data_IF_789488173988
#
_entry.id   IF_789488173988
#
_cell.length_a   1.000
_cell.length_b   1.000
_cell.length_c   1.000
_cell.angle_alpha   90.00
_cell.angle_beta   90.00
_cell.angle_gamma   90.00
#
_symmetry.space_group_name_H-M   'P 1'
#
loop_
_entity.id
_entity.type
_entity.pdbx_description
1 polymer ?
#
# COMPACT_ATOMS: atom_id res chain seq x y z
N UNK A 1 6.60 33.33 14.56
CA UNK A 1 5.54 33.73 14.58
C UNK A 1 5.30 33.97 12.48
N UNK A 2 4.57 32.71 12.51
CA UNK A 2 3.76 33.04 11.37
C UNK A 2 3.05 32.24 11.14
N UNK A 3 1.54 33.02 11.19
CA UNK A 3 0.01 32.33 11.07
C UNK A 3 -0.04 32.10 9.81
N UNK A 4 -0.37 31.09 9.05
CA UNK A 4 -1.06 30.42 8.05
C UNK A 4 -2.43 30.31 8.26
N UNK A 5 -3.35 31.44 7.82
CA UNK A 5 -5.13 31.05 7.82
C UNK A 5 -5.46 30.12 6.52
N UNK A 6 -5.87 29.11 6.96
CA UNK A 6 -6.51 28.33 5.81
C UNK A 6 -8.09 28.15 6.45
N UNK A 7 -8.88 28.91 5.54
CA UNK A 7 -10.29 29.52 5.61
C UNK A 7 -11.11 27.96 5.79
N UNK A 8 -12.29 28.34 6.72
CA UNK A 8 -13.23 27.49 7.69
C UNK A 8 -14.15 26.48 6.29
N UNK A 9 -13.82 24.95 5.96
CA UNK A 9 -14.87 24.48 4.89
C UNK A 9 -15.64 23.54 6.26
N UNK A 10 -17.15 23.61 6.45
CA UNK A 10 -17.81 22.65 6.82
C UNK A 10 -17.42 22.28 8.36
N UNK A 11 -17.65 22.69 9.69
CA UNK A 11 -18.04 21.98 10.77
C UNK A 11 -18.53 20.61 10.83
N UNK A 12 -17.66 19.61 10.53
CA UNK A 12 -18.21 18.29 10.93
C UNK A 12 -17.56 18.30 12.88
N UNK A 13 -18.48 18.65 13.34
CA UNK A 13 -18.69 18.33 14.89
C UNK A 13 -17.97 16.70 14.86
N UNK A 14 -16.62 16.14 15.20
CA UNK A 14 -16.46 14.92 15.08
C UNK A 14 -15.79 15.11 17.00
N UNK A 15 -16.37 14.05 17.48
CA UNK A 15 -16.23 13.49 18.98
C UNK A 15 -15.04 13.10 19.45
N UNK A 16 -14.41 14.04 20.29
CA UNK A 16 -13.19 13.94 20.36
C UNK A 16 -13.21 12.89 21.31
N UNK A 17 -12.50 11.19 20.06
CA UNK A 17 -12.75 10.07 20.86
C UNK A 17 -11.52 9.72 22.13
N UNK A 18 -10.35 10.59 22.03
CA UNK A 18 -9.19 10.53 23.32
C UNK A 18 -8.34 12.17 22.97
N UNK A 19 -7.87 12.12 24.10
CA UNK A 19 -6.77 13.38 24.30
C UNK A 19 -5.80 12.72 24.66
N UNK A 20 -3.96 13.06 23.98
CA UNK A 20 -3.16 12.38 24.24
C UNK A 20 -2.20 13.46 24.25
N UNK A 21 -0.99 13.17 25.04
CA UNK A 21 0.13 14.15 24.78
C UNK A 21 1.45 13.32 24.13
N UNK A 22 1.40 14.20 23.34
CA UNK A 22 2.47 13.84 21.78
C UNK A 22 3.94 13.92 22.81
N UNK A 23 4.51 13.25 22.47
CA UNK A 23 6.28 12.46 22.69
C UNK A 23 6.93 12.08 21.54
N UNK A 24 7.85 13.00 20.92
CA UNK A 24 8.42 13.17 19.76
C UNK A 24 7.30 13.08 18.86
N UNK A 25 7.09 11.24 18.19
CA UNK A 25 6.68 10.96 16.68
C UNK A 25 5.38 10.30 17.30
N UNK A 26 5.49 9.86 18.67
CA UNK A 26 4.12 9.63 19.24
C UNK A 26 3.24 9.89 20.42
N UNK A 27 1.83 9.94 19.73
CA UNK A 27 1.10 10.39 20.85
C UNK A 27 1.12 9.24 22.22
N UNK A 28 0.93 9.59 23.45
CA UNK A 28 1.33 8.77 24.45
C UNK A 28 -0.51 9.10 24.96
N UNK A 29 -0.83 8.35 24.97
CA UNK A 29 -3.04 8.05 25.36
C UNK A 29 -2.88 7.70 27.15
N UNK A 30 -3.28 8.42 28.04
CA UNK A 30 -3.42 7.74 29.46
C UNK A 30 -4.82 7.02 28.87
N UNK A 31 -4.52 5.80 28.98
CA UNK A 31 -5.64 4.95 29.07
C UNK A 31 -6.13 4.11 30.40
N UNK A 32 -7.18 4.30 30.78
CA UNK A 32 -7.84 4.07 32.40
C UNK A 32 -7.42 1.99 32.51
N UNK A 33 -7.47 1.94 33.71
CA UNK A 33 -7.14 0.52 33.66
C UNK A 33 -7.51 -0.63 33.20
N UNK A 34 -9.30 -0.41 33.07
CA UNK A 34 -10.22 -1.21 32.28
C UNK A 34 -10.04 -1.52 30.86
N UNK A 35 -9.51 -0.21 30.10
CA UNK A 35 -9.29 -0.01 28.59
C UNK A 35 -7.85 -1.23 28.69
N UNK A 36 -7.00 -0.87 29.29
CA UNK A 36 -5.44 -0.79 29.10
C UNK A 36 -5.94 -3.34 29.27
N UNK A 37 -6.73 -3.36 30.09
CA UNK A 37 -7.24 -5.10 30.43
C UNK A 37 -8.02 -5.68 29.90
N UNK A 38 -8.80 -4.68 29.15
CA UNK A 38 -9.68 -5.06 27.56
C UNK A 38 -8.58 -5.44 26.44
N UNK A 39 -7.81 -4.56 26.24
CA UNK A 39 -6.83 -4.61 24.77
C UNK A 39 -5.98 -5.33 25.71
N UNK A 40 -4.94 -5.65 26.38
CA UNK A 40 -4.45 -6.70 26.74
C UNK A 40 -5.22 -8.50 26.87
N UNK A 41 -5.91 -8.35 26.91
CA UNK A 41 -6.43 -9.85 26.77
C UNK A 41 -7.16 -10.12 24.71
N UNK A 42 -6.63 -9.25 23.84
CA UNK A 42 -6.25 -9.55 23.13
C UNK A 42 -5.47 -10.15 22.61
N UNK A 43 -5.25 -11.65 22.64
CA UNK A 43 -4.04 -12.52 22.76
C UNK A 43 -4.33 -13.50 21.20
N UNK A 44 -5.24 -12.82 20.45
CA UNK A 44 -5.63 -13.65 18.79
C UNK A 44 -4.22 -13.56 18.08
N UNK A 45 -3.65 -14.51 17.15
CA UNK A 45 -2.77 -13.92 16.49
C UNK A 45 -3.37 -13.18 15.06
N UNK A 46 -4.52 -13.19 15.12
CA UNK A 46 -4.98 -12.29 13.65
C UNK A 46 -5.52 -10.65 14.20
N UNK A 47 -5.63 -10.37 15.28
CA UNK A 47 -5.50 -9.23 16.07
C UNK A 47 -4.44 -8.43 15.71
N UNK A 48 -3.22 -8.86 16.55
CA UNK A 48 -1.44 -9.02 16.52
C UNK A 48 -1.42 -8.93 14.63
N UNK A 49 -1.68 -9.82 13.72
CA UNK A 49 -1.30 -10.11 12.26
C UNK A 49 -1.84 -8.36 11.56
N UNK A 50 -2.89 -7.55 12.17
CA UNK A 50 -3.58 -6.53 12.00
C UNK A 50 -2.91 -5.27 12.42
N UNK A 51 -3.05 -5.22 13.19
CA UNK A 51 -1.96 -4.08 14.10
C UNK A 51 -0.69 -4.17 13.62
N UNK A 52 -0.48 -4.99 13.47
CA UNK A 52 1.48 -4.72 12.79
C UNK A 52 0.82 -4.94 11.19
N UNK A 53 0.00 -3.61 10.56
CA UNK A 53 0.18 -3.88 9.12
C UNK A 53 0.28 -4.98 8.47
N UNK A 54 -0.66 -5.75 8.95
CA UNK A 54 -1.00 -7.12 7.72
C UNK A 54 0.68 -8.46 7.67
N UNK A 55 1.53 -7.92 8.42
CA UNK A 55 2.28 -9.37 8.76
C UNK A 55 1.85 -10.21 8.66
N UNK A 56 3.07 -10.99 7.76
CA UNK A 56 2.41 -12.25 7.56
C UNK A 56 2.70 -13.52 8.68
N UNK A 57 1.75 -14.46 8.68
CA UNK A 57 1.97 -14.88 10.17
C UNK A 57 3.35 -15.83 10.56
N UNK A 58 3.77 -16.64 9.97
CA UNK A 58 5.39 -16.78 9.62
C UNK A 58 6.50 -15.93 10.57
N UNK A 59 5.83 -14.26 10.21
CA UNK A 59 6.74 -13.31 10.52
C UNK A 59 6.60 -13.18 12.12
N UNK A 60 5.17 -13.14 12.07
CA UNK A 60 4.63 -12.53 13.64
C UNK A 60 5.09 -14.07 14.20
N UNK A 61 4.77 -14.97 14.10
CA UNK A 61 5.17 -16.37 14.74
C UNK A 61 7.18 -15.63 14.87
N UNK A 62 8.15 -15.82 14.38
CA UNK A 62 9.09 -15.51 14.36
C UNK A 62 9.77 -14.77 15.46
N UNK A 63 9.09 -13.58 15.12
CA UNK A 63 9.01 -12.02 16.20
C UNK A 63 8.61 -12.45 17.57
N UNK A 64 7.75 -13.36 18.04
CA UNK A 64 7.26 -13.97 19.13
C UNK A 64 7.99 -14.96 19.67
N UNK A 65 8.44 -15.86 19.06
CA UNK A 65 9.70 -17.19 19.55
C UNK A 65 11.20 -16.11 19.74
N UNK A 66 11.32 -14.58 19.03
CA UNK A 66 12.30 -14.19 19.50
C UNK A 66 12.48 -13.06 20.22
N UNK A 67 10.88 -12.99 20.72
CA UNK A 67 10.81 -11.96 21.49
C UNK A 67 11.28 -10.42 20.96
N UNK A 68 11.20 -10.10 19.87
CA UNK A 68 11.44 -9.09 19.65
C UNK A 68 10.42 -7.44 19.84
N UNK A 69 9.40 -7.82 20.24
CA UNK A 69 8.81 -6.92 20.57
C UNK A 69 8.49 -6.92 22.13
N UNK A 70 7.98 -5.91 22.74
CA UNK A 70 7.26 -5.81 24.01
C UNK A 70 6.30 -5.20 24.16
N UNK A 71 5.59 -5.99 24.99
CA UNK A 71 4.22 -5.70 24.74
C UNK A 71 2.96 -6.78 24.02
N UNK A 72 3.63 -7.19 23.53
CA UNK A 72 2.78 -8.66 23.11
C UNK A 72 2.12 -9.78 23.75
N UNK A 73 1.38 -10.28 23.40
CA UNK A 73 0.83 -11.47 24.48
C UNK A 73 1.38 -12.59 23.80
N UNK A 74 1.74 -13.59 24.88
CA UNK A 74 2.06 -15.24 24.26
C UNK A 74 0.53 -15.39 23.37
N UNK A 75 0.96 -15.67 21.96
CA UNK A 75 -0.56 -15.48 21.67
C UNK A 75 0.00 -17.25 21.25
N UNK A 76 -1.66 -18.65 21.14
CA UNK A 76 -1.34 -19.47 21.24
C UNK A 76 -1.99 -20.10 20.13
N UNK A 77 -2.54 -19.17 19.63
CA UNK A 77 -3.08 -19.53 18.27
C UNK A 77 -3.04 -19.38 16.88
N UNK A 78 -1.69 -19.28 16.68
CA UNK A 78 -0.73 -18.42 15.31
C UNK A 78 -1.69 -19.57 14.24
N UNK A 79 -2.33 -18.80 13.39
CA UNK A 79 -3.23 -19.48 11.98
C UNK A 79 -2.32 -19.43 10.63
N UNK A 80 -1.33 -20.52 10.64
CA UNK A 80 -0.42 -20.79 9.20
C UNK A 80 -1.25 -20.79 8.08
N UNK A 81 -2.37 -21.82 7.90
CA UNK A 81 -3.33 -22.20 7.12
C UNK A 81 -3.91 -20.99 6.41
N UNK A 82 -4.36 -20.17 7.30
CA UNK A 82 -5.39 -18.81 6.55
C UNK A 82 -5.21 -18.39 6.28
N UNK A 83 -5.65 -17.85 5.15
CA UNK A 83 -5.90 -16.11 4.18
C UNK A 83 -6.65 -15.36 4.91
N UNK A 84 -5.72 -13.87 5.34
CA UNK A 84 -6.52 -13.07 5.79
C UNK A 84 -6.69 -12.01 4.37
N UNK A 85 -7.96 -12.03 4.42
CA UNK A 85 -9.40 -11.58 2.93
C UNK A 85 -8.18 -10.48 2.43
N UNK A 86 -7.80 -9.12 3.75
CA UNK A 86 -7.02 -8.07 3.50
C UNK A 86 -5.68 -8.09 2.61
N UNK A 87 -5.10 -9.10 3.65
CA UNK A 87 -3.81 -9.66 2.74
C UNK A 87 -3.83 -10.10 1.44
N UNK A 88 -5.02 -11.14 0.48
CA UNK A 88 -5.17 -11.45 -0.39
C UNK A 88 -5.59 -10.43 -1.04
N UNK A 89 -6.22 -9.26 -1.22
CA UNK A 89 -6.64 -8.28 -2.17
C UNK A 89 -5.17 -7.55 -1.73
N UNK A 90 -4.87 -7.07 -0.76
CA UNK A 90 -3.15 -5.99 -1.50
C UNK A 90 -1.97 -6.77 -1.25
N UNK A 91 -1.64 -8.21 -1.50
CA UNK A 91 -0.52 -8.70 -1.37
C UNK A 91 -0.92 -9.77 -3.27
N UNK A 92 -2.32 -9.94 -3.63
CA UNK A 92 -1.62 -10.65 -4.72
C UNK A 92 -0.97 -9.79 -5.98
N UNK A 93 -0.37 -10.76 -6.55
CA UNK A 93 0.09 -10.32 -7.88
C UNK A 93 -0.29 -10.40 -9.32
N UNK A 94 -0.58 -10.27 -9.71
CA UNK A 94 -1.40 -10.81 -11.26
C UNK A 94 -0.41 -11.99 -11.51
N UNK A 95 -0.62 -12.91 -11.95
CA UNK A 95 -0.11 -14.25 -13.05
C UNK A 95 0.56 -13.65 -13.84
N UNK A 96 1.54 -14.27 -13.99
CA UNK A 96 2.08 -14.13 -15.75
C UNK A 96 1.97 -14.01 -17.13
N UNK A 97 1.81 -13.30 -17.69
CA UNK A 97 0.86 -13.08 -18.81
C UNK A 97 1.23 -13.92 -19.69
N UNK A 98 0.51 -14.75 -20.31
CA UNK A 98 0.70 -16.27 -21.33
C UNK A 98 1.80 -15.25 -22.50
N UNK A 99 2.69 -15.65 -23.43
CA UNK A 99 3.33 -14.87 -24.88
C UNK A 99 1.99 -14.80 -25.49
N UNK A 100 2.28 -13.68 -26.21
CA UNK A 100 1.56 -13.26 -27.83
C UNK A 100 1.35 -14.41 -28.69
N UNK A 101 0.18 -14.94 -28.85
CA UNK A 101 0.38 -15.62 -30.57
C UNK A 101 -0.02 -14.69 -31.50
N UNK A 102 -0.03 -13.77 -31.40
CA UNK A 102 -0.46 -12.41 -32.20
C UNK A 102 0.65 -12.22 -32.69
N UNK A 103 1.23 -12.33 -33.63
CA UNK A 103 2.71 -11.50 -34.33
C UNK A 103 2.19 -11.55 -35.78
N UNK A 104 2.71 -10.39 -36.59
CA UNK A 104 2.78 -10.05 -38.25
C UNK A 104 3.42 -11.18 -38.89
N UNK A 105 2.71 -11.48 -39.69
CA UNK A 105 3.50 -12.29 -40.38
C UNK A 105 4.42 -11.67 -41.84
N UNK A 106 3.48 -10.21 -42.30
CA UNK A 106 4.50 -9.76 -43.69
C UNK A 106 4.24 -8.01 -43.04
N UNK A 107 5.16 -7.41 -43.27
CA UNK A 107 5.43 -5.73 -42.90
C UNK A 107 4.01 -5.20 -43.51
N UNK A 108 3.79 -4.18 -42.26
CA UNK A 108 2.34 -3.23 -42.67
C UNK A 108 1.28 -3.97 -42.10
N UNK A 109 1.36 -5.44 -41.86
CA UNK A 109 0.32 -6.07 -41.19
C UNK A 109 -0.51 -5.59 -39.91
N UNK A 110 0.65 -5.34 -38.93
CA UNK A 110 -0.04 -4.77 -37.65
C UNK A 110 1.06 -3.60 -37.32
N UNK A 111 0.85 -2.57 -36.88
CA UNK A 111 1.54 -1.21 -36.55
C UNK A 111 1.30 -0.79 -35.19
N UNK A 112 1.91 -0.50 -34.40
CA UNK A 112 1.58 -0.67 -32.45
C UNK A 112 1.99 1.51 -32.81
N UNK A 113 1.26 2.18 -32.15
CA UNK A 113 1.88 3.71 -32.47
C UNK A 113 1.68 3.90 -30.71
N UNK A 114 2.31 4.91 -30.21
CA UNK A 114 1.78 5.27 -28.79
C UNK A 114 2.01 6.87 -28.87
N UNK A 115 1.37 7.39 -28.49
CA UNK A 115 1.56 9.44 -28.05
C UNK A 115 1.91 9.69 -26.73
N UNK A 116 3.33 9.62 -27.02
CA UNK A 116 4.51 10.04 -25.40
C UNK A 116 3.79 11.88 -25.60
N UNK A 117 2.94 12.40 -24.22
CA UNK A 117 3.07 14.04 -23.83
C UNK A 117 1.87 14.46 -22.93
N UNK A 118 1.72 15.29 -22.78
CA UNK A 118 2.31 16.60 -23.09
C UNK A 118 3.70 16.42 -22.44
N UNK A 119 4.88 17.15 -22.94
CA UNK A 119 5.88 16.83 -22.17
C UNK A 119 6.01 18.54 -21.54
N UNK A 120 7.00 18.93 -20.39
CA UNK A 120 7.06 20.21 -19.83
C UNK A 120 7.61 20.96 -20.61
N UNK A 121 9.54 20.75 -21.83
CA UNK A 121 9.69 21.29 -22.41
C UNK A 121 9.27 20.87 -23.67
N UNK A 122 9.63 22.15 -24.80
CA UNK A 122 9.04 21.35 -26.52
C UNK A 122 10.79 20.93 -26.58
N UNK A 123 10.49 20.54 -27.44
CA UNK A 123 11.81 19.83 -28.63
C UNK A 123 12.04 21.34 -29.21
N UNK A 124 13.49 21.04 -29.86
CA UNK A 124 13.94 22.29 -30.57
C UNK A 124 12.80 22.90 -31.64
N UNK A 125 12.02 22.24 -32.50
CA UNK A 125 10.93 22.28 -33.34
C UNK A 125 9.61 23.20 -32.47
N UNK A 126 9.84 23.06 -31.20
CA UNK A 126 8.51 23.78 -30.58
C UNK A 126 7.34 22.70 -30.28
N UNK A 127 7.50 21.00 -30.45
CA UNK A 127 6.86 20.56 -30.26
C UNK A 127 6.96 19.45 -29.12
N UNK A 128 5.05 19.38 -28.42
CA UNK A 128 5.13 18.53 -26.97
C UNK A 128 4.52 17.62 -27.00
N UNK A 129 4.53 16.67 -28.17
CA UNK A 129 4.13 15.48 -28.43
C UNK A 129 4.96 14.92 -29.09
N UNK A 130 5.07 13.29 -28.94
CA UNK A 130 5.96 12.41 -29.80
C UNK A 130 5.22 11.43 -29.81
N UNK A 131 5.13 10.87 -31.21
CA UNK A 131 4.30 9.70 -31.59
C UNK A 131 5.41 8.48 -32.65
N UNK A 132 5.36 7.31 -31.35
CA UNK A 132 6.37 6.63 -31.65
C UNK A 132 5.29 5.78 -32.73
N UNK A 133 5.75 4.96 -33.67
CA UNK A 133 5.05 4.48 -34.98
C UNK A 133 5.64 3.35 -35.26
N UNK A 134 5.69 1.68 -34.89
CA UNK A 134 6.51 0.69 -34.88
C UNK A 134 6.04 -0.17 -35.73
N UNK A 135 6.09 -0.66 -36.47
CA UNK A 135 6.09 -2.19 -37.45
C UNK A 135 6.14 -3.28 -37.10
N UNK A 136 4.96 -4.08 -36.18
CA UNK A 136 5.47 -5.26 -35.62
C UNK A 136 5.70 -6.36 -36.66
N UNK A 137 5.97 -6.46 -37.81
CA UNK A 137 6.51 -7.61 -38.77
C UNK A 137 8.01 -7.13 -38.15
N UNK A 138 8.43 -5.86 -39.04
CA UNK A 138 9.76 -5.39 -39.22
C UNK A 138 10.39 -5.00 -38.12
N UNK A 139 9.89 -4.57 -37.16
CA UNK A 139 10.30 -3.62 -35.73
C UNK A 139 11.22 -2.86 -36.32
N UNK A 140 10.67 -2.28 -37.51
CA UNK A 140 10.92 -0.73 -37.92
C UNK A 140 10.15 0.65 -37.36
N UNK A 141 10.96 1.50 -36.44
CA UNK A 141 10.04 2.77 -36.13
C UNK A 141 10.76 3.69 -36.63
#
# INVERSE_FOLDING_TARGET
>A
MKEGHFKDGESTEADVLFVGRRKESLYVLSASDPYVKKASQNASSTIWHTRLGHVGYQLLQKILARQLLEGIPILKDIHHDEVCPGCQFGKSHRLPFPNSENRASTALELIHSDLMGPTRIPSYAGFYYVMAIVDDFSRFS
#
